data_IF_218131643081
#
_entry.id   IF_218131643081
#
_cell.length_a   1.000
_cell.length_b   1.000
_cell.length_c   1.000
_cell.angle_alpha   90.00
_cell.angle_beta   90.00
_cell.angle_gamma   90.00
#
_symmetry.space_group_name_H-M   'P 1'
#
loop_
_entity.id
_entity.type
_entity.pdbx_description
1 polymer ?
#
# COMPACT_ATOMS: atom_id res chain seq x y z
N UNK A 1 -14.92 -12.88 -3.24
CA UNK A 1 -15.41 -11.36 -3.52
C UNK A 1 -15.55 -10.80 -2.24
N UNK A 2 -15.13 -9.49 -2.35
CA UNK A 2 -15.35 -8.50 -1.28
C UNK A 2 -15.94 -7.25 -1.49
N UNK A 3 -17.08 -7.19 -0.70
CA UNK A 3 -18.09 -6.34 -0.76
C UNK A 3 -17.60 -4.79 0.16
N UNK A 4 -16.31 -4.16 -0.76
CA UNK A 4 -16.32 -2.97 -0.04
C UNK A 4 -16.94 -1.54 -0.18
N UNK A 5 -17.02 -0.97 0.67
CA UNK A 5 -17.47 0.21 1.01
C UNK A 5 -16.46 1.58 0.81
N UNK A 6 -16.98 2.38 -0.04
CA UNK A 6 -15.83 3.48 -0.52
C UNK A 6 -15.71 4.43 0.00
N UNK A 7 -16.62 4.64 1.60
CA UNK A 7 -16.49 5.44 2.68
C UNK A 7 -15.72 5.33 3.68
N UNK A 8 -15.45 3.65 3.77
CA UNK A 8 -14.58 3.30 4.85
C UNK A 8 -13.20 2.50 4.35
N UNK A 9 -13.21 2.67 2.89
CA UNK A 9 -11.95 1.43 2.45
C UNK A 9 -10.82 2.81 1.90
N UNK A 10 -9.58 2.48 2.62
CA UNK A 10 -8.67 3.01 1.48
C UNK A 10 -7.77 2.46 0.94
N UNK A 11 -6.94 2.63 -0.41
CA UNK A 11 -5.84 2.07 -1.03
C UNK A 11 -4.19 2.94 -0.52
N UNK A 12 -3.94 2.20 -0.45
CA UNK A 12 -2.21 2.52 -0.11
C UNK A 12 -1.52 1.70 -0.59
N UNK A 13 -0.60 2.51 -1.69
CA UNK A 13 0.22 2.42 -2.42
C UNK A 13 2.13 2.32 -2.19
N UNK A 14 2.50 1.58 -1.88
CA UNK A 14 3.95 1.41 -1.55
C UNK A 14 4.78 1.43 -2.27
N UNK A 15 5.39 2.82 -2.22
CA UNK A 15 7.07 2.79 -3.01
C UNK A 15 7.38 2.53 -4.50
N UNK A 16 6.23 2.92 -5.41
CA UNK A 16 6.02 2.28 -6.37
C UNK A 16 7.07 3.58 -7.49
N UNK A 17 8.21 3.59 -7.20
CA UNK A 17 8.92 5.20 -7.38
C UNK A 17 10.12 3.98 -8.89
N UNK A 18 10.42 4.99 -9.14
CA UNK A 18 11.49 4.47 -10.37
C UNK A 18 12.41 3.83 -10.32
N UNK A 19 13.55 4.28 -9.29
CA UNK A 19 14.96 3.35 -9.09
C UNK A 19 14.01 1.55 -8.33
N UNK A 20 13.23 1.69 -7.96
CA UNK A 20 12.64 0.68 -7.28
C UNK A 20 11.90 -0.45 -8.49
N UNK A 21 11.39 0.04 -9.09
CA UNK A 21 10.26 -0.54 -10.27
C UNK A 21 11.16 -1.10 -11.13
N UNK A 22 12.75 -0.50 -11.50
CA UNK A 22 13.94 -0.49 -12.42
C UNK A 22 14.70 -1.84 -11.71
N UNK A 23 14.80 -2.21 -10.59
CA UNK A 23 15.58 -2.66 -10.15
C UNK A 23 14.79 -4.10 -9.77
N UNK A 24 13.85 -4.14 -10.25
CA UNK A 24 13.08 -5.42 -10.04
C UNK A 24 12.64 -5.98 -11.36
N UNK A 25 13.13 -4.98 -12.54
CA UNK A 25 12.68 -5.20 -13.87
C UNK A 25 12.10 -5.55 -14.64
N UNK A 26 11.45 -6.57 -15.58
CA UNK A 26 10.22 -6.79 -16.58
C UNK A 26 9.00 -7.31 -15.61
N UNK A 27 9.03 -7.82 -14.47
CA UNK A 27 8.42 -8.80 -13.60
C UNK A 27 7.33 -7.74 -12.92
N UNK A 28 8.19 -6.04 -12.66
CA UNK A 28 6.69 -4.94 -12.53
C UNK A 28 6.01 -4.85 -13.22
N UNK A 29 6.10 -4.82 -14.49
CA UNK A 29 5.12 -4.80 -15.33
C UNK A 29 4.03 -5.09 -15.27
N UNK A 30 3.67 -6.49 -14.50
CA UNK A 30 1.88 -6.99 -14.72
C UNK A 30 1.71 -6.70 -13.38
N UNK A 31 2.29 -6.13 -12.63
CA UNK A 31 1.88 -5.70 -10.82
C UNK A 31 1.41 -3.98 -11.11
N UNK A 32 2.74 -3.40 -11.54
CA UNK A 32 2.19 -2.23 -12.21
C UNK A 32 0.60 -2.02 -12.74
N UNK A 33 0.32 -2.94 -13.41
CA UNK A 33 -0.90 -2.89 -14.60
C UNK A 33 -1.93 -3.35 -13.12
N UNK A 34 -2.05 -4.45 -12.61
CA UNK A 34 -2.55 -4.20 -12.17
C UNK A 34 -2.77 -3.52 -10.71
N UNK A 35 -1.86 -2.92 -9.74
CA UNK A 35 -2.22 -1.81 -9.18
C UNK A 35 -2.72 -0.69 -9.83
N UNK A 36 -2.37 -0.34 -11.31
CA UNK A 36 -2.68 0.77 -12.19
C UNK A 36 -4.44 0.51 -12.28
N UNK A 37 -4.90 -0.87 -12.45
CA UNK A 37 -6.68 -0.78 -12.20
C UNK A 37 -7.26 -0.58 -11.30
N UNK A 38 -6.60 -1.10 -10.35
CA UNK A 38 -7.26 -0.27 -8.60
C UNK A 38 -7.01 0.66 -8.41
N UNK A 39 -6.43 1.75 -8.59
CA UNK A 39 -6.38 2.68 -8.53
C UNK A 39 -6.77 3.44 -9.37
N UNK A 40 -7.54 2.99 -10.68
CA UNK A 40 -8.15 3.61 -11.26
C UNK A 40 -10.21 3.62 -10.84
N UNK A 41 -10.11 2.45 -10.31
CA UNK A 41 -10.86 2.04 -10.06
C UNK A 41 -11.10 2.74 -8.43
N UNK A 42 -10.39 3.27 -7.72
CA UNK A 42 -10.31 4.45 -6.63
C UNK A 42 -10.55 5.37 -7.15
N UNK A 43 -10.06 5.83 -8.48
CA UNK A 43 -9.81 7.55 -9.06
C UNK A 43 -11.49 7.64 -9.11
N UNK A 44 -12.28 6.54 -9.93
CA UNK A 44 -13.39 6.66 -10.41
C UNK A 44 -14.62 6.90 -9.44
N UNK A 45 -14.18 6.65 -8.28
CA UNK A 45 -15.40 6.89 -6.93
C UNK A 45 -15.02 7.76 -6.04
N UNK A 46 -14.12 8.68 -6.48
CA UNK A 46 -13.11 9.37 -5.74
C UNK A 46 -13.09 9.22 -4.20
N UNK A 47 -11.97 7.95 -4.62
CA UNK A 47 -11.92 7.15 -3.48
C UNK A 47 -10.89 7.77 -2.53
N UNK A 48 -10.51 7.13 -1.34
CA UNK A 48 -9.45 7.52 -0.66
C UNK A 48 -8.20 6.77 -0.72
N UNK A 49 -7.08 7.65 -1.33
CA UNK A 49 -5.77 7.10 -2.22
C UNK A 49 -4.15 7.75 -1.52
N UNK A 50 -3.85 6.85 -0.65
CA UNK A 50 -2.77 6.82 -0.17
C UNK A 50 -1.18 6.24 -1.22
N UNK A 51 -0.52 7.56 -1.36
CA UNK A 51 0.81 7.17 -1.91
C UNK A 51 1.80 7.13 -0.93
N UNK A 52 2.32 6.27 -0.59
CA UNK A 52 4.06 6.38 0.33
C UNK A 52 4.87 6.29 -0.88
N UNK A 53 6.27 7.52 -0.11
CA UNK A 53 7.06 7.61 -1.41
C UNK A 53 8.40 7.74 -0.60
N UNK A 54 9.34 6.00 -0.40
CA UNK A 54 10.52 6.44 0.34
C UNK A 54 11.76 7.42 -0.36
N UNK A 55 12.01 8.28 0.72
CA UNK A 55 12.86 9.04 0.35
C UNK A 55 13.90 9.48 1.37
N UNK A 56 15.24 10.04 1.02
CA UNK A 56 16.13 9.72 1.94
C UNK A 56 17.39 10.86 1.33
N UNK A 57 17.76 11.90 2.35
CA UNK A 57 18.68 12.65 1.98
C UNK A 57 20.13 12.15 2.25
N UNK A 58 21.21 13.14 1.70
CA UNK A 58 22.57 12.24 1.54
C UNK A 58 22.93 12.10 2.57
N UNK A 59 22.81 12.51 3.65
CA UNK A 59 23.21 12.63 5.05
C UNK A 59 22.50 11.59 5.72
N UNK A 60 21.91 11.07 5.09
CA UNK A 60 20.99 9.57 6.13
C UNK A 60 21.67 8.85 6.82
N UNK A 61 21.37 8.06 7.43
CA UNK A 61 22.37 7.29 8.36
C UNK A 61 22.54 5.95 7.72
N UNK A 62 22.15 5.54 6.40
CA UNK A 62 22.10 4.41 5.76
C UNK A 62 23.35 4.48 4.98
N UNK A 63 23.44 5.34 4.81
CA UNK A 63 24.30 6.11 3.54
C UNK A 63 25.80 6.39 4.44
N UNK A 64 25.68 7.39 5.71
CA UNK A 64 26.74 7.67 5.75
C UNK A 64 27.82 6.42 7.24
N UNK A 65 26.53 6.22 7.98
CA UNK A 65 27.36 4.92 8.65
C UNK A 65 26.84 4.05 8.47
N UNK A 66 26.03 3.06 7.57
CA UNK A 66 25.69 1.78 7.46
C UNK A 66 26.62 1.51 6.09
N UNK A 67 27.15 2.78 5.45
CA UNK A 67 27.53 2.61 4.09
C UNK A 67 26.61 1.48 3.00
N UNK A 68 25.36 2.11 3.03
CA UNK A 68 24.69 1.61 1.67
C UNK A 68 24.73 2.25 0.72
N UNK A 69 24.69 2.04 -0.41
CA UNK A 69 24.75 2.64 -1.52
C UNK A 69 23.45 4.17 -1.55
N UNK A 70 23.90 5.16 -2.26
CA UNK A 70 22.71 6.09 -2.64
C UNK A 70 21.61 5.60 -3.45
N UNK A 71 20.62 5.69 -2.56
CA UNK A 71 18.98 5.48 -3.74
C UNK A 71 17.43 6.33 -3.14
N UNK A 72 17.22 6.42 -3.31
CA UNK A 72 16.23 6.57 -3.54
C UNK A 72 15.82 8.29 -3.40
N UNK A 73 16.93 9.40 -3.19
CA UNK A 73 17.35 10.76 -3.05
C UNK A 73 16.09 11.48 -3.30
N UNK A 74 16.07 12.27 -1.91
CA UNK A 74 14.62 13.18 -2.42
C UNK A 74 15.16 14.75 -3.63
N UNK A 75 14.59 14.19 -4.87
CA UNK A 75 13.80 15.25 -5.70
C UNK A 75 14.99 14.39 -6.92
N UNK A 76 15.67 13.12 -6.56
CA UNK A 76 16.32 12.81 -7.75
C UNK A 76 15.23 12.13 -8.70
N UNK A 77 15.53 11.91 -10.01
CA UNK A 77 14.38 10.87 -11.31
C UNK A 77 13.82 9.81 -9.89
N UNK A 78 14.91 9.23 -9.82
CA UNK A 78 14.95 7.23 -9.29
C UNK A 78 14.00 7.36 -8.06
N UNK A 79 13.84 8.68 -7.71
CA UNK A 79 12.45 9.27 -6.19
C UNK A 79 11.43 8.67 -6.82
N UNK A 80 11.00 9.69 -7.85
CA UNK A 80 9.68 9.71 -8.47
C UNK A 80 9.11 8.54 -8.74
N UNK A 81 7.73 8.93 -8.63
CA UNK A 81 6.97 7.71 -9.04
C UNK A 81 6.74 7.34 -10.25
N UNK A 82 6.47 6.14 -10.59
CA UNK A 82 6.86 5.47 -12.23
C UNK A 82 5.34 6.17 -12.52
N UNK A 83 5.42 6.63 -13.90
CA UNK A 83 4.46 7.06 -14.92
C UNK A 83 3.00 6.69 -14.36
N UNK A 84 2.89 5.60 -14.48
CA UNK A 84 1.41 4.82 -14.51
C UNK A 84 0.90 5.13 -13.04
N UNK A 85 1.46 4.99 -11.97
CA UNK A 85 0.82 5.37 -10.75
C UNK A 85 1.22 6.40 -10.00
N UNK A 86 1.51 7.81 -10.91
CA UNK A 86 1.78 8.90 -10.58
C UNK A 86 0.95 9.56 -9.90
N UNK A 87 0.68 10.31 -8.31
CA UNK A 87 -0.34 10.72 -7.75
C UNK A 87 -1.37 11.75 -8.20
N UNK A 88 -2.52 11.89 -8.75
CA UNK A 88 -3.02 12.87 -9.56
C UNK A 88 -2.94 14.50 -8.09
N UNK A 89 -3.06 15.53 -8.71
CA UNK A 89 -3.20 16.63 -8.24
C UNK A 89 -4.80 16.39 -6.62
N UNK A 90 -4.28 16.60 -5.48
CA UNK A 90 -5.28 16.52 -4.59
C UNK A 90 -5.24 14.74 -3.74
N UNK A 91 -4.43 14.14 -4.53
CA UNK A 91 -3.94 12.86 -3.89
C UNK A 91 -3.00 13.00 -3.27
N UNK A 92 -2.91 12.29 -1.70
CA UNK A 92 -2.22 12.44 -0.87
C UNK A 92 -0.49 11.60 -0.58
N UNK A 93 0.06 11.99 -0.64
CA UNK A 93 1.36 11.35 -0.08
C UNK A 93 1.88 11.70 0.97
N UNK A 94 2.57 9.93 1.50
CA UNK A 94 2.82 9.94 2.57
C UNK A 94 4.56 9.73 2.22
N UNK A 95 5.65 10.66 3.02
CA UNK A 95 7.00 10.16 2.86
C UNK A 95 7.34 10.07 3.95
N UNK A 96 8.53 8.47 3.51
CA UNK A 96 9.18 7.87 4.60
C UNK A 96 10.67 7.74 4.47
N UNK A 97 11.46 7.93 5.41
CA UNK A 97 12.65 7.42 5.58
C UNK A 97 13.06 6.09 6.18
N UNK A 98 12.32 5.21 6.55
CA UNK A 98 12.70 3.95 6.99
C UNK A 98 11.62 3.07 6.05
N UNK A 99 11.24 1.68 6.36
CA UNK A 99 10.52 1.00 6.04
C UNK A 99 8.87 0.51 6.36
N UNK A 100 9.45 1.13 7.57
CA UNK A 100 7.59 1.78 8.52
C UNK A 100 7.21 3.06 7.86
N UNK A 101 6.46 2.95 7.41
CA UNK A 101 5.25 4.23 6.64
C UNK A 101 4.50 5.23 7.97
N UNK A 102 4.91 4.17 9.21
CA UNK A 102 3.91 5.25 10.20
C UNK A 102 4.86 5.62 11.13
N UNK A 103 6.24 5.21 11.16
CA UNK A 103 7.43 5.90 11.73
C UNK A 103 7.83 7.30 11.31
N UNK A 104 7.76 8.36 12.07
CA UNK A 104 8.14 9.36 11.85
C UNK A 104 7.42 9.94 10.42
N UNK A 105 6.50 9.60 10.23
CA UNK A 105 5.35 9.93 9.19
C UNK A 105 4.39 11.05 9.55
N UNK A 106 3.41 11.37 8.77
CA UNK A 106 2.30 11.98 8.33
C UNK A 106 0.93 11.02 8.13
N UNK A 107 1.34 9.42 7.94
CA UNK A 107 0.38 8.52 8.05
C UNK A 107 -0.95 8.49 9.11
N UNK A 108 -0.78 8.95 10.61
CA UNK A 108 -1.75 9.20 11.49
C UNK A 108 -2.65 10.14 11.19
N UNK A 109 -2.17 11.28 10.67
CA UNK A 109 -3.00 12.48 10.53
C UNK A 109 -3.84 12.22 9.44
N UNK A 110 -3.12 11.46 7.93
CA UNK A 110 -4.07 11.41 7.27
C UNK A 110 -4.94 10.52 7.38
N UNK A 111 -4.90 9.25 7.89
CA UNK A 111 -5.62 8.24 8.25
C UNK A 111 -6.94 9.27 8.68
N UNK A 112 -6.82 10.10 10.00
CA UNK A 112 -7.61 10.88 10.59
C UNK A 112 -8.11 11.74 9.43
N UNK A 113 -7.78 12.43 8.33
CA UNK A 113 -8.22 13.15 7.56
C UNK A 113 -9.10 12.90 6.73
N UNK A 114 -9.10 11.37 6.21
CA UNK A 114 -10.11 10.47 5.48
C UNK A 114 -11.10 10.00 6.45
N UNK A 115 -11.20 10.50 7.85
CA UNK A 115 -11.82 9.45 8.33
C UNK A 115 -11.78 8.24 8.54
N UNK A 116 -10.60 7.36 8.31
CA UNK A 116 -10.76 5.72 8.50
C UNK A 116 -10.00 5.10 9.44
N UNK A 117 -11.19 4.61 10.53
CA UNK A 117 -10.59 4.39 11.89
C UNK A 117 -10.50 2.77 11.80
N UNK A 118 -9.74 2.46 13.10
CA UNK A 118 -9.33 0.93 13.78
C UNK A 118 -10.39 0.55 13.86
N UNK A 119 -10.42 -0.40 14.09
CA UNK A 119 -11.65 -1.75 14.23
C UNK A 119 -13.34 -1.48 13.16
N UNK A 120 -13.13 -0.84 12.60
CA UNK A 120 -14.06 -0.19 11.41
C UNK A 120 -13.73 -0.31 10.31
N UNK A 121 -12.70 0.39 9.93
CA UNK A 121 -12.46 0.18 8.31
C UNK A 121 -11.70 -0.72 8.04
N UNK A 122 -11.21 -0.26 6.23
CA UNK A 122 -10.29 -1.33 5.76
C UNK A 122 -8.96 -0.84 4.60
N UNK A 123 -8.08 -0.94 5.31
CA UNK A 123 -7.02 -0.91 3.94
C UNK A 123 -6.71 -1.36 3.18
N UNK A 124 -5.88 -1.26 1.83
CA UNK A 124 -5.92 -2.45 0.95
C UNK A 124 -4.18 -1.99 0.67
N UNK A 125 -3.09 -2.73 0.77
CA UNK A 125 -2.18 -2.45 0.83
C UNK A 125 -1.18 -3.08 -0.32
N UNK A 126 -0.45 -2.46 -1.39
CA UNK A 126 -0.11 -2.52 -2.30
C UNK A 126 1.14 -2.20 -2.65
N UNK A 127 1.76 -2.57 -3.71
CA UNK A 127 3.07 -1.93 -4.03
C UNK A 127 4.35 -2.96 -3.85
N UNK A 128 5.99 -2.41 -3.45
CA UNK A 128 7.15 -2.98 -3.92
C UNK A 128 7.74 -3.22 -2.02
N UNK A 129 8.64 -4.19 -2.19
CA UNK A 129 9.05 -4.34 -0.98
C UNK A 129 7.84 -5.78 -0.07
N UNK A 130 7.33 -6.82 -0.30
CA UNK A 130 7.00 -7.64 0.21
C UNK A 130 7.07 -8.19 1.22
N UNK A 131 8.28 -8.28 1.59
CA UNK A 131 9.07 -8.74 2.92
C UNK A 131 9.95 -7.61 3.47
N UNK A 132 9.69 -6.09 3.13
CA UNK A 132 10.20 -5.36 3.82
C UNK A 132 9.13 -4.06 3.71
N UNK A 133 9.21 -3.11 2.85
CA UNK A 133 8.17 -2.03 2.94
C UNK A 133 6.94 -2.50 2.82
N UNK A 134 5.98 -3.56 1.93
CA UNK A 134 4.76 -3.50 2.26
C UNK A 134 4.24 -4.75 3.38
N UNK A 135 5.35 -5.19 3.21
CA UNK A 135 5.51 -5.97 5.18
C UNK A 135 5.33 -5.11 5.78
N UNK A 136 5.65 -4.10 6.52
CA UNK A 136 5.95 -3.32 7.38
C UNK A 136 4.76 -2.26 7.60
N UNK A 137 4.31 -1.78 6.39
CA UNK A 137 2.99 -0.86 6.37
C UNK A 137 2.16 -2.16 6.70
N UNK A 138 1.70 -3.49 6.09
CA UNK A 138 0.63 -4.52 6.07
C UNK A 138 1.11 -4.41 7.93
N UNK A 139 2.20 -4.97 8.53
CA UNK A 139 2.24 -4.75 10.14
C UNK A 139 1.51 -3.73 11.01
N UNK A 140 1.74 -2.45 10.28
CA UNK A 140 1.13 -1.16 11.35
C UNK A 140 0.54 -0.92 10.83
N UNK A 141 -0.74 -1.36 9.95
CA UNK A 141 -2.16 -1.22 10.10
C UNK A 141 -2.49 -2.39 11.05
N UNK A 142 -2.16 -3.76 11.18
CA UNK A 142 -2.30 -4.90 11.48
C UNK A 142 -2.41 -4.19 13.44
N UNK A 143 -1.65 -3.84 13.85
CA UNK A 143 -1.31 -3.60 15.21
C UNK A 143 -2.08 -2.30 15.12
N UNK A 144 -2.36 -1.28 14.37
CA UNK A 144 -3.55 -0.69 14.90
C UNK A 144 -4.98 -0.96 15.09
N UNK A 145 -5.40 -1.96 14.42
CA UNK A 145 -6.72 -3.03 14.21
C UNK A 145 -7.22 -2.35 12.84
N UNK A 146 -6.57 -1.79 11.93
CA UNK A 146 -7.22 -2.47 10.62
C UNK A 146 -7.70 -3.47 10.11
N UNK A 147 -8.55 -3.21 9.56
CA UNK A 147 -8.76 -4.54 8.69
C UNK A 147 -7.85 -3.97 6.73
N UNK A 148 -6.82 -5.25 7.21
CA UNK A 148 -5.86 -5.04 5.73
C UNK A 148 -6.28 -5.83 4.72
N UNK A 149 -5.99 -5.76 3.77
CA UNK A 149 -6.45 -6.76 2.30
C UNK A 149 -4.88 -6.24 1.65
N UNK A 150 -4.63 -7.53 1.15
CA UNK A 150 -3.21 -7.78 0.29
C UNK A 150 -3.60 -8.16 -0.75
N UNK A 151 -3.69 -7.83 -1.99
CA UNK A 151 -3.71 -8.09 -2.95
C UNK A 151 -2.71 -8.85 -3.56
N UNK A 152 -2.29 -10.22 -3.57
CA UNK A 152 -1.20 -10.82 -4.03
C UNK A 152 0.03 -10.36 -5.31
N UNK A 153 -1.59 -10.19 -6.18
CA UNK A 153 -0.84 -9.78 -7.60
C UNK A 153 -0.71 -8.54 -7.78
N UNK A 154 -0.86 -7.60 -6.60
CA UNK A 154 -0.52 -5.98 -6.68
C UNK A 154 0.46 -5.82 -5.69
N UNK A 155 1.36 -7.04 -5.22
CA UNK A 155 2.82 -6.67 -4.30
C UNK A 155 3.93 -7.64 -5.21
N UNK A 156 5.40 -7.14 -4.86
CA UNK A 156 6.50 -7.63 -5.42
C UNK A 156 7.36 -7.59 -4.33
N UNK A 157 7.80 -8.45 -3.89
CA UNK A 157 9.71 -7.96 -3.51
C UNK A 157 10.95 -8.62 -4.33
N UNK A 158 11.70 -7.89 -3.78
CA UNK A 158 13.35 -8.34 -4.15
C UNK A 158 13.68 -9.43 -4.89
N UNK A 159 13.62 -10.35 -3.92
CA UNK A 159 13.92 -11.93 -3.77
C UNK A 159 13.18 -12.81 -4.07
N UNK A 160 13.41 -13.88 -4.56
CA UNK A 160 12.26 -14.95 -5.35
C UNK A 160 11.15 -15.35 -3.85
N UNK A 161 12.27 -15.29 -2.86
CA UNK A 161 11.35 -15.99 -1.39
C UNK A 161 10.55 -14.80 -1.20
N UNK A 162 10.91 -13.25 -1.44
CA UNK A 162 10.46 -12.45 -0.42
C UNK A 162 8.83 -12.32 -0.47
N UNK A 163 8.09 -12.69 -1.37
CA UNK A 163 6.56 -12.05 -1.51
C UNK A 163 6.02 -13.66 -0.97
N UNK A 164 6.43 -15.24 -1.18
CA UNK A 164 6.10 -16.23 -0.45
C UNK A 164 5.94 -16.17 1.17
N UNK A 165 7.50 -15.54 1.34
CA UNK A 165 7.21 -15.25 3.03
C UNK A 165 6.26 -14.36 3.52
N UNK A 166 6.26 -13.54 2.97
CA UNK A 166 5.24 -12.21 2.91
C UNK A 166 3.72 -12.87 3.32
N UNK A 167 3.60 -13.35 1.75
CA UNK A 167 1.66 -14.08 2.09
C UNK A 167 1.73 -15.51 2.93
N UNK A 168 3.00 -16.10 3.39
CA UNK A 168 2.99 -16.71 4.53
C UNK A 168 2.77 -16.23 5.53
N UNK A 169 3.04 -15.37 5.99
CA UNK A 169 3.28 -14.89 7.22
C UNK A 169 1.60 -14.07 7.54
N UNK A 170 0.98 -13.47 6.17
CA UNK A 170 -0.46 -12.38 6.72
C UNK A 170 -1.57 -13.84 6.31
N UNK A 171 -0.94 -14.82 6.11
CA UNK A 171 -2.01 -16.12 6.12
C UNK A 171 -1.64 -16.93 7.12
N UNK A 172 -1.13 -16.57 7.98
CA UNK A 172 -0.88 -17.37 9.64
C UNK A 172 -1.63 -16.93 10.61
N UNK A 173 -2.33 -17.29 11.82
CA UNK A 173 -3.08 -17.08 12.37
C UNK A 173 -2.76 -15.90 13.28
N UNK A 174 -1.28 -15.88 13.35
CA UNK A 174 -1.01 -14.58 14.34
C UNK A 174 -1.21 -13.35 13.37
N UNK A 175 -2.22 -13.02 12.48
CA UNK A 175 -2.19 -11.80 11.77
C UNK A 175 -3.44 -12.11 10.80
N UNK A 176 -4.44 -13.15 10.17
CA UNK A 176 -5.55 -13.47 9.37
C UNK A 176 -6.95 -12.83 10.17
N UNK A 177 -6.56 -12.66 11.47
CA UNK A 177 -7.92 -12.49 11.97
C UNK A 177 -8.49 -10.82 11.56
N UNK A 178 -7.29 -10.55 11.05
CA UNK A 178 -7.65 -8.64 10.76
C UNK A 178 -6.55 -8.29 9.40
N UNK A 179 -5.95 -9.26 8.85
CA UNK A 179 -5.26 -9.14 7.52
C UNK A 179 -6.13 -10.33 6.39
N UNK A 180 -6.16 -9.98 5.49
CA UNK A 180 -6.56 -11.22 4.42
C UNK A 180 -5.93 -10.84 3.52
N UNK A 181 -5.19 -12.03 3.12
CA UNK A 181 -4.87 -12.30 1.15
C UNK A 181 -5.55 -12.58 -0.02
N UNK A 182 -5.72 -11.42 -0.80
CA UNK A 182 -6.93 -11.78 -1.85
C UNK A 182 -6.17 -11.44 -3.12
N UNK A 183 -6.99 -11.35 -4.46
CA UNK A 183 -6.45 -10.87 -5.24
C UNK A 183 -7.42 -9.58 -6.07
N UNK A 184 -6.68 -9.02 -6.89
CA UNK A 184 -7.05 -7.41 -6.88
C UNK A 184 -8.70 -7.34 -8.02
N UNK A 185 -8.31 -8.58 -8.59
CA UNK A 185 -10.14 -8.94 -9.19
C UNK A 185 -10.95 -9.45 -8.77
N UNK A 186 -10.88 -10.10 -7.18
CA UNK A 186 -11.71 -10.14 -6.49
C UNK A 186 -12.23 -9.15 -5.41
N UNK A 187 -11.73 -7.79 -5.36
CA UNK A 187 -11.86 -6.81 -4.75
C UNK A 187 -13.47 -5.64 -5.59
N UNK A 188 -14.50 -5.78 -5.28
CA UNK A 188 -15.78 -5.14 -5.48
C UNK A 188 -15.96 -4.00 -5.21
N UNK A 189 -16.21 -2.67 -4.89
CA UNK A 189 -16.89 -1.51 -4.23
C UNK A 189 -18.48 -1.89 -4.74
N UNK A 190 -19.40 -1.68 -3.54
CA UNK A 190 -20.81 -1.68 -3.45
C UNK A 190 -21.19 -0.60 -2.67
N UNK A 191 -22.45 0.22 -3.20
CA UNK A 191 -23.07 1.41 -3.29
C UNK A 191 -23.57 0.62 -1.35
N UNK A 192 -23.43 2.05 -0.35
CA UNK A 192 -23.65 1.81 0.55
C UNK A 192 -25.33 1.42 0.86
N UNK A 193 -25.91 1.97 -0.02
CA UNK A 193 -27.53 1.57 -0.38
C UNK A 193 -28.08 0.14 -0.28
N UNK A 194 -27.16 -0.40 -0.76
CA UNK A 194 -27.03 -1.96 -0.82
C UNK A 194 -26.61 -2.97 -0.23
N UNK A 195 -25.94 -2.58 0.78
CA UNK A 195 -25.10 -3.28 2.00
C UNK A 195 -26.52 -3.23 3.40
N UNK A 196 -27.30 -2.00 3.32
CA UNK A 196 -28.42 -1.34 4.42
C UNK A 196 -29.29 -2.80 3.69
N UNK A 197 -30.16 -3.12 2.94
CA UNK A 197 -30.74 -3.47 2.10
C UNK A 197 -30.46 -5.02 2.47
N UNK A 198 -28.94 -5.79 2.43
CA UNK A 198 -28.69 -6.89 2.27
C UNK A 198 -28.75 -7.30 4.32
N UNK A 199 -28.76 -6.34 4.99
CA UNK A 199 -28.30 -6.23 6.73
C UNK A 199 -30.11 -6.10 7.13
N UNK A 200 -30.59 -5.56 6.46
CA UNK A 200 -32.31 -5.57 6.81
C UNK A 200 -33.26 -6.57 6.52
N UNK A 201 -32.66 -7.77 5.63
CA UNK A 201 -33.82 -8.81 4.95
C UNK A 201 -34.30 -8.50 4.76
N UNK A 202 -34.77 -7.32 4.30
CA UNK A 202 -35.64 -6.76 3.18
C UNK A 202 -35.85 -7.03 1.17
#
# INVERSE_FOLDING_TARGET
>A
MFDLNRESTGLVIVDMQVEGCERHGPEMKPVIANIRALLDRFRAINGKIIHVQSVRTKDHPEFTVFGRPYGLILGSPGADFVEELKPLAGETVVQKTSHDCFYKTSMESVLDKFDLRSCRDTVIVTGIGSSNCVYHAVIGFHIRNYYTIVPEDCIHGVAAHSQPFALAQFRSSAYNFNVTVSRSDELQFVDTKVMQRKATGA
#
